data_IF_750036136080
#
_entry.id   IF_750036136080
#
_cell.length_a   1.000
_cell.length_b   1.000
_cell.length_c   1.000
_cell.angle_alpha   90.00
_cell.angle_beta   90.00
_cell.angle_gamma   90.00
#
_symmetry.space_group_name_H-M   'P 1'
#
loop_
_entity.id
_entity.type
_entity.pdbx_description
1 polymer ?
#
# COMPACT_ATOMS: atom_id res chain seq x y z
N UNK A 1 7.36 43.90 -9.17
CA UNK A 1 8.55 43.56 -9.07
C UNK A 1 8.25 42.34 -7.76
N UNK A 2 8.12 41.07 -8.25
CA UNK A 2 9.31 40.31 -7.71
C UNK A 2 8.85 39.89 -5.82
N UNK A 3 9.57 38.85 -5.24
CA UNK A 3 8.92 37.29 -5.64
C UNK A 3 8.81 36.58 -4.27
N UNK A 4 8.05 35.66 -4.41
CA UNK A 4 8.21 34.12 -4.04
C UNK A 4 8.99 34.08 -3.02
N UNK A 5 8.80 34.46 -1.63
CA UNK A 5 9.03 33.43 -0.49
C UNK A 5 8.54 32.26 0.24
N UNK A 6 7.09 32.73 0.65
CA UNK A 6 6.52 31.77 0.87
C UNK A 6 6.55 30.40 1.21
N UNK A 7 6.64 29.79 -0.44
CA UNK A 7 6.52 28.75 -1.06
C UNK A 7 8.19 27.68 -0.16
N UNK A 8 9.21 28.11 0.11
CA UNK A 8 9.96 27.73 0.13
C UNK A 8 10.17 27.46 2.08
N UNK A 9 9.73 28.30 3.13
CA UNK A 9 9.74 27.60 4.33
C UNK A 9 9.23 26.84 4.75
N UNK A 10 7.98 25.90 3.92
CA UNK A 10 7.01 25.17 3.93
C UNK A 10 7.89 24.00 3.79
N UNK A 11 9.42 23.60 3.19
CA UNK A 11 10.25 22.84 2.33
C UNK A 11 10.98 22.25 3.46
N UNK A 12 11.32 23.47 4.34
CA UNK A 12 12.46 23.38 5.63
C UNK A 12 11.91 22.70 6.45
N UNK A 13 10.94 23.22 7.12
CA UNK A 13 10.27 22.73 8.44
C UNK A 13 9.51 21.40 7.92
N UNK A 14 9.80 20.01 7.35
CA UNK A 14 9.19 19.58 6.96
C UNK A 14 10.20 17.92 7.71
N UNK A 15 11.42 18.72 8.63
CA UNK A 15 12.44 17.61 9.17
C UNK A 15 11.97 17.27 10.50
N UNK A 16 10.70 17.96 10.81
CA UNK A 16 10.03 17.99 12.41
C UNK A 16 9.17 17.04 12.51
N UNK A 17 8.82 16.17 11.17
CA UNK A 17 7.52 14.95 11.50
C UNK A 17 9.13 13.85 12.20
N UNK A 18 9.03 13.92 13.16
CA UNK A 18 10.32 12.65 13.19
C UNK A 18 9.28 11.36 13.00
N UNK A 19 10.69 10.42 13.27
CA UNK A 19 10.06 8.96 12.72
C UNK A 19 8.60 8.87 13.41
N UNK A 20 7.55 8.13 12.64
CA UNK A 20 6.48 8.05 13.15
C UNK A 20 6.51 6.48 14.17
N UNK A 21 7.18 6.78 15.41
CA UNK A 21 7.17 5.91 16.43
C UNK A 21 5.76 5.48 16.16
N UNK A 22 5.75 4.15 15.83
CA UNK A 22 3.91 3.90 15.79
C UNK A 22 2.86 4.02 16.51
N UNK A 23 3.17 4.55 18.20
CA UNK A 23 2.78 5.24 18.88
C UNK A 23 2.20 6.21 18.96
N UNK A 24 0.88 6.49 18.53
CA UNK A 24 -0.22 7.24 18.67
C UNK A 24 0.29 8.90 17.80
N UNK A 25 -0.09 9.36 16.72
CA UNK A 25 0.30 10.62 16.23
C UNK A 25 0.43 11.57 17.09
N UNK A 26 -0.35 11.62 18.44
CA UNK A 26 -0.16 12.85 19.61
C UNK A 26 -1.24 13.66 19.43
N UNK A 27 -1.91 14.27 18.10
CA UNK A 27 -2.72 14.96 17.80
C UNK A 27 -3.41 14.29 16.75
N UNK A 28 -4.70 14.83 16.55
CA UNK A 28 -5.27 14.63 15.24
C UNK A 28 -4.94 15.54 14.29
N UNK A 29 -4.47 16.71 14.56
CA UNK A 29 -3.98 17.59 13.26
C UNK A 29 -2.53 16.81 12.91
N UNK A 30 -1.90 16.21 13.11
CA UNK A 30 -0.57 15.39 12.97
C UNK A 30 -1.42 14.17 11.97
N UNK A 31 -2.31 13.51 12.70
CA UNK A 31 -2.81 12.54 12.00
C UNK A 31 -3.54 13.12 10.67
N UNK A 32 -4.29 13.91 10.35
CA UNK A 32 -4.25 14.99 9.05
C UNK A 32 -3.76 14.73 8.05
N UNK A 33 -2.81 15.42 8.36
CA UNK A 33 -1.21 16.14 7.63
C UNK A 33 -0.74 14.78 7.38
N UNK A 34 -0.56 13.72 8.13
CA UNK A 34 0.39 12.61 7.82
C UNK A 34 -0.84 11.19 6.74
N UNK A 35 -1.90 11.70 6.87
CA UNK A 35 -2.84 10.90 6.54
C UNK A 35 -2.89 11.67 4.81
N UNK A 36 -2.72 13.21 4.44
CA UNK A 36 -2.64 13.78 3.14
C UNK A 36 -1.13 13.54 2.69
N UNK A 37 -0.17 12.70 3.08
CA UNK A 37 1.01 12.80 2.80
C UNK A 37 1.16 11.33 1.99
N UNK A 38 -0.12 10.46 2.28
CA UNK A 38 -0.14 9.53 2.27
C UNK A 38 1.23 8.50 2.94
N UNK A 39 1.71 8.70 4.44
CA UNK A 39 2.46 7.92 5.38
C UNK A 39 1.60 7.11 6.02
N UNK A 40 1.99 5.86 5.57
CA UNK A 40 1.21 4.80 5.97
C UNK A 40 1.86 4.51 7.48
N UNK A 41 1.48 3.97 8.27
CA UNK A 41 1.63 3.64 10.12
C UNK A 41 2.76 2.61 9.93
N UNK A 42 3.02 2.77 10.08
CA UNK A 42 4.73 1.52 10.07
C UNK A 42 4.67 0.64 10.85
N UNK A 43 3.66 0.46 12.65
CA UNK A 43 2.89 -0.93 13.23
C UNK A 43 1.77 -1.34 12.43
N UNK A 44 2.01 -2.45 12.39
CA UNK A 44 0.94 -3.52 12.16
C UNK A 44 0.23 -3.73 13.23
N UNK A 45 -1.24 -3.70 12.90
CA UNK A 45 -2.30 -4.14 13.69
C UNK A 45 -2.11 -5.24 13.91
N UNK A 46 -1.55 -6.26 13.96
CA UNK A 46 -1.09 -7.45 14.78
C UNK A 46 -0.22 -7.34 15.96
N UNK A 47 0.81 -6.35 16.02
CA UNK A 47 1.59 -6.23 16.94
C UNK A 47 1.17 -4.96 18.12
N UNK A 48 0.16 -4.87 17.71
CA UNK A 48 -0.72 -3.69 18.81
C UNK A 48 -1.43 -3.82 19.65
N UNK A 49 -3.05 -5.18 18.45
CA UNK A 49 -4.01 -5.65 18.99
C UNK A 49 -3.79 -7.49 19.41
N UNK A 50 -4.20 -7.35 20.74
CA UNK A 50 -4.79 -9.39 20.72
C UNK A 50 -5.69 -9.85 19.64
N UNK A 51 -6.73 -8.95 19.28
CA UNK A 51 -7.74 -9.40 18.60
C UNK A 51 -8.07 -8.57 17.02
N UNK A 52 -8.29 -8.66 16.33
CA UNK A 52 -9.11 -7.85 15.22
C UNK A 52 -9.99 -6.75 15.71
N UNK A 53 -9.56 -5.72 15.63
CA UNK A 53 -10.47 -4.61 16.00
C UNK A 53 -11.18 -4.36 15.54
N UNK A 54 -11.49 -4.57 13.74
CA UNK A 54 -12.74 -4.71 12.92
C UNK A 54 -13.00 -5.69 11.94
N UNK A 55 -14.05 -5.98 11.28
CA UNK A 55 -14.15 -6.83 10.44
C UNK A 55 -13.22 -6.42 9.24
N UNK A 56 -13.08 -5.58 8.90
CA UNK A 56 -11.66 -5.38 7.46
C UNK A 56 -10.65 -6.11 8.43
N UNK A 57 -10.39 -5.64 9.29
CA UNK A 57 -8.79 -6.36 9.69
C UNK A 57 -8.80 -8.02 9.82
N UNK A 58 -9.68 -8.62 9.81
CA UNK A 58 -10.00 -9.79 10.24
C UNK A 58 -10.08 -10.90 9.11
N UNK A 59 -10.19 -10.69 8.17
CA UNK A 59 -9.45 -11.28 6.86
C UNK A 59 -7.66 -11.42 6.67
N UNK A 60 -7.38 -10.65 7.04
CA UNK A 60 -5.56 -10.97 6.89
C UNK A 60 -5.33 -11.09 8.07
N UNK A 61 -6.25 -11.30 9.39
CA UNK A 61 -5.43 -11.28 10.81
C UNK A 61 -4.66 -12.45 10.69
N UNK A 62 -5.01 -13.63 10.23
CA UNK A 62 -4.59 -15.20 10.12
C UNK A 62 -3.17 -15.30 9.52
N UNK A 63 -3.03 -14.15 8.81
CA UNK A 63 -1.68 -14.40 7.65
C UNK A 63 -0.44 -14.45 8.63
N UNK A 64 -0.32 -13.67 9.39
CA UNK A 64 0.68 -13.43 10.57
C UNK A 64 1.02 -14.55 11.79
N UNK A 65 0.17 -15.80 12.07
CA UNK A 65 0.36 -16.85 12.45
C UNK A 65 1.26 -17.99 11.91
N UNK A 66 2.58 -17.78 13.04
CA UNK A 66 3.41 -18.58 12.71
C UNK A 66 3.07 -20.25 12.86
N UNK A 67 1.59 -20.67 13.24
CA UNK A 67 0.90 -21.59 13.57
C UNK A 67 0.76 -22.09 12.36
N UNK A 68 -0.09 -21.23 11.36
CA UNK A 68 -0.41 -21.66 9.81
C UNK A 68 0.00 -21.48 8.92
N UNK A 69 1.31 -20.45 9.07
CA UNK A 69 2.45 -20.34 7.90
C UNK A 69 3.15 -21.51 7.23
N UNK A 70 3.39 -22.67 8.05
CA UNK A 70 4.02 -24.00 7.65
C UNK A 70 3.09 -25.08 7.55
N UNK A 71 1.92 -24.60 8.41
CA UNK A 71 0.62 -25.67 8.55
C UNK A 71 0.15 -26.44 7.02
N UNK A 72 0.35 -27.59 6.53
CA UNK A 72 -0.18 -28.16 5.93
C UNK A 72 -1.76 -28.59 5.47
N UNK A 73 -2.74 -27.86 6.54
CA UNK A 73 -4.04 -27.79 7.05
C UNK A 73 -4.99 -27.46 5.53
N UNK A 74 -3.89 -26.39 4.78
CA UNK A 74 -4.77 -26.41 3.58
C UNK A 74 -4.00 -26.43 2.42
N UNK A 75 -4.47 -27.77 1.07
CA UNK A 75 -3.56 -27.97 -0.19
C UNK A 75 -4.54 -26.95 -1.20
N UNK A 76 -3.65 -26.08 -1.20
CA UNK A 76 -4.41 -25.20 -2.62
C UNK A 76 -3.80 -26.07 -3.86
N UNK A 77 -5.26 -26.04 -4.31
CA UNK A 77 -5.18 -26.76 -5.85
C UNK A 77 -3.77 -26.35 -7.18
N UNK A 78 -3.18 -26.53 -7.10
CA UNK A 78 -1.76 -26.24 -7.89
C UNK A 78 -2.99 -25.27 -9.38
N UNK A 79 -2.91 -24.12 -9.27
CA UNK A 79 -3.37 -23.01 -9.94
C UNK A 79 -2.59 -23.12 -11.65
N UNK A 80 -3.33 -23.18 -12.45
CA UNK A 80 -2.28 -23.05 -13.77
C UNK A 80 -2.62 -21.42 -14.53
N UNK A 81 -1.74 -21.05 -13.88
CA UNK A 81 -2.20 -19.49 -15.14
C UNK A 81 -1.88 -19.56 -16.30
N UNK A 82 -2.99 -18.80 -16.75
CA UNK A 82 -2.55 -19.05 -18.33
C UNK A 82 -1.44 -17.99 -18.59
N UNK A 83 -0.40 -18.60 -19.46
CA UNK A 83 0.56 -17.57 -19.82
C UNK A 83 0.15 -16.91 -20.44
N UNK A 84 0.70 -15.38 -20.32
CA UNK A 84 0.66 -14.32 -21.71
C UNK A 84 1.63 -14.88 -23.24
N UNK A 85 0.56 -15.00 -23.80
CA UNK A 85 0.98 -15.30 -25.37
C UNK A 85 1.98 -14.07 -25.85
N UNK A 86 2.86 -14.35 -27.23
CA UNK A 86 3.63 -13.41 -27.64
C UNK A 86 2.61 -12.77 -28.28
N UNK A 87 1.76 -13.06 -28.88
CA UNK A 87 0.55 -12.66 -29.78
C UNK A 87 -0.10 -11.05 -28.31
N UNK A 88 -0.71 -11.62 -27.58
CA UNK A 88 -1.15 -10.69 -26.95
C UNK A 88 0.25 -9.65 -26.23
N UNK A 89 0.76 -9.92 -25.86
CA UNK A 89 2.68 -9.39 -25.59
C UNK A 89 2.54 -7.95 -26.85
N UNK A 90 2.24 -8.19 -27.92
CA UNK A 90 2.61 -7.57 -29.30
C UNK A 90 1.37 -6.48 -29.11
N UNK A 91 0.11 -6.65 -29.05
CA UNK A 91 -0.83 -6.24 -29.04
C UNK A 91 -0.99 -5.22 -28.07
N UNK A 92 -0.27 -5.68 -26.49
CA UNK A 92 -0.40 -4.33 -25.36
C UNK A 92 0.65 -3.31 -25.44
N UNK A 93 1.52 -3.71 -26.80
CA UNK A 93 2.31 -2.90 -26.71
C UNK A 93 1.69 -2.03 -27.88
N UNK A 94 1.13 -2.62 -28.78
CA UNK A 94 0.32 -1.75 -30.13
C UNK A 94 -0.89 -1.17 -29.51
N UNK A 95 -1.52 -1.19 -28.82
CA UNK A 95 -2.76 -0.62 -27.86
C UNK A 95 -2.72 0.73 -27.53
N UNK A 96 -0.95 1.04 -27.18
CA UNK A 96 -0.50 2.16 -26.11
C UNK A 96 -0.59 3.51 -27.40
N UNK A 97 0.17 3.26 -28.71
CA UNK A 97 -0.24 3.66 -29.30
C UNK A 97 -1.76 4.01 -30.57
N UNK A 98 -2.67 2.57 -30.12
CA UNK A 98 -3.28 2.59 -31.25
C UNK A 98 -4.68 1.85 -30.72
N UNK A 99 -5.47 2.74 -30.42
CA UNK A 99 -6.48 2.50 -29.38
C UNK A 99 -7.23 1.26 -30.47
N UNK A 100 -7.66 1.34 -31.57
CA UNK A 100 -8.20 0.36 -32.26
C UNK A 100 -7.45 -0.99 -32.12
N UNK A 101 -6.49 -1.08 -31.47
CA UNK A 101 -5.46 -2.44 -32.10
C UNK A 101 -6.41 -3.92 -31.05
N UNK A 102 -7.23 -4.54 -31.88
CA UNK A 102 -7.59 -5.65 -31.69
C UNK A 102 -7.13 -6.90 -31.97
N UNK A 103 -7.63 -7.92 -31.31
CA UNK A 103 -7.24 -9.26 -31.64
C UNK A 103 -9.09 -9.67 -32.24
N UNK A 104 -9.07 -9.38 -33.33
CA UNK A 104 -10.03 -9.65 -34.07
C UNK A 104 -11.40 -8.39 -33.45
#
# INVERSE_FOLDING_TARGET
MSKQSDSNENKLNNGYVGELNGFAYGSFQRLAKMKRRGVVKPINPFDIYRYPPTSSTEFGWWQCDTALTDAKWYKAFPRYPQPVSPNTLILDKVRKNNKYATLF
#
